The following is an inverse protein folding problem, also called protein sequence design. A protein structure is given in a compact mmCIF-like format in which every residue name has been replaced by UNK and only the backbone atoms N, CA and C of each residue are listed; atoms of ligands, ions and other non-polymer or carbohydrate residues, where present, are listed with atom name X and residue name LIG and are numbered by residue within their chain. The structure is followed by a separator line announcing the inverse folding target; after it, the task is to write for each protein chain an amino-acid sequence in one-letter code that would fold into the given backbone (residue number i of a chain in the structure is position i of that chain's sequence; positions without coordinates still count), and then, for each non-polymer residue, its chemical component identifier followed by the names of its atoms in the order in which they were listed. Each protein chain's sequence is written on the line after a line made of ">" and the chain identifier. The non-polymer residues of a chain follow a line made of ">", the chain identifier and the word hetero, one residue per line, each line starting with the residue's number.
data_IF_381436289687
#
_entry.id   IF_381436289687
#
_cell.length_a   1.000
_cell.length_b   1.000
_cell.length_c   1.000
_cell.angle_alpha   90.00
_cell.angle_beta   90.00
_cell.angle_gamma   90.00
#
_symmetry.space_group_name_H-M   'P 1'
#
loop_
_entity.id
_entity.type
_entity.pdbx_description
1 polymer ?
#
# COMPACT_ATOMS: atom_id res chain seq x y z
N UNK A 1 -11.94 19.98 -27.57
CA UNK A 1 -10.41 20.65 -27.00
C UNK A 1 -9.59 19.46 -25.95
N UNK A 2 -8.79 18.53 -26.34
CA UNK A 2 -8.37 17.21 -26.12
C UNK A 2 -7.40 18.12 -24.62
N UNK A 3 -6.44 19.32 -25.06
CA UNK A 3 -5.82 19.39 -23.80
C UNK A 3 -6.36 19.33 -22.11
N UNK A 4 -7.95 19.70 -22.49
CA UNK A 4 -8.46 20.62 -21.16
C UNK A 4 -8.84 18.75 -20.08
N UNK A 5 -8.99 18.01 -20.90
CA UNK A 5 -9.13 16.50 -20.66
C UNK A 5 -8.02 16.05 -19.86
N UNK A 6 -6.94 16.46 -20.56
CA UNK A 6 -5.58 15.79 -19.68
C UNK A 6 -5.47 16.50 -18.41
N UNK A 7 -5.55 17.67 -18.65
CA UNK A 7 -5.33 18.59 -17.66
C UNK A 7 -5.66 18.17 -16.26
N UNK A 8 -7.62 17.60 -16.67
CA UNK A 8 -8.20 17.43 -15.60
C UNK A 8 -7.41 16.01 -15.34
N UNK A 9 -7.62 15.28 -16.16
CA UNK A 9 -6.96 13.49 -15.49
C UNK A 9 -5.66 14.33 -14.74
N UNK A 10 -4.73 14.81 -15.01
CA UNK A 10 -3.43 15.05 -14.03
C UNK A 10 -3.99 15.64 -12.95
N UNK A 11 -5.18 16.56 -12.91
CA UNK A 11 -5.52 17.24 -11.52
C UNK A 11 -6.12 16.47 -10.70
N UNK A 12 -6.75 15.46 -11.34
CA UNK A 12 -7.62 14.65 -10.41
C UNK A 12 -6.36 13.41 -9.50
N UNK A 13 -5.24 13.10 -10.79
CA UNK A 13 -4.46 12.16 -10.01
C UNK A 13 -3.34 12.52 -9.09
N UNK A 14 -3.08 14.26 -9.43
CA UNK A 14 -2.48 14.69 -8.02
C UNK A 14 -3.17 14.95 -7.13
N UNK A 15 -4.84 15.47 -6.86
CA UNK A 15 -5.57 15.43 -5.93
C UNK A 15 -5.31 14.25 -5.04
N UNK A 16 -5.40 12.65 -5.91
CA UNK A 16 -5.61 11.69 -5.12
C UNK A 16 -3.90 11.58 -3.98
N UNK A 17 -2.67 11.95 -4.86
CA UNK A 17 -1.57 11.86 -4.54
C UNK A 17 -1.62 12.79 -3.06
N UNK A 18 -2.12 13.55 -3.35
CA UNK A 18 -2.66 14.84 -1.92
C UNK A 18 -3.07 14.33 -0.68
N UNK A 19 -4.35 14.07 -1.18
CA UNK A 19 -4.81 13.19 -0.41
C UNK A 19 -4.79 12.17 0.19
N UNK A 20 -3.78 11.30 -0.29
CA UNK A 20 -3.13 10.39 0.03
C UNK A 20 -2.10 10.76 1.27
N UNK A 21 -1.21 11.44 0.63
CA UNK A 21 -0.07 11.93 2.04
C UNK A 21 -0.91 12.90 3.62
N UNK A 22 -1.90 13.05 3.07
CA UNK A 22 -2.79 13.77 4.61
C UNK A 22 -3.29 12.84 4.76
N UNK A 23 -3.94 11.40 4.35
CA UNK A 23 -4.58 10.00 5.18
C UNK A 23 -3.15 9.13 5.76
N UNK A 24 -2.09 9.32 5.13
CA UNK A 24 -0.76 8.87 5.62
C UNK A 24 -0.54 9.55 7.03
N UNK A 25 -0.58 10.78 7.03
CA UNK A 25 -0.23 11.84 8.50
C UNK A 25 -1.25 11.29 9.42
N UNK A 26 -2.38 11.27 8.83
CA UNK A 26 -3.54 11.02 10.20
C UNK A 26 -3.80 9.60 10.35
N UNK A 27 -3.50 8.90 10.03
CA UNK A 27 -3.37 7.34 10.22
C UNK A 27 -2.07 6.62 10.38
N UNK A 28 -0.78 7.55 10.46
CA UNK A 28 0.16 6.97 10.68
C UNK A 28 0.59 5.48 9.59
N UNK A 29 0.10 5.37 8.52
CA UNK A 29 0.37 4.25 7.31
C UNK A 29 1.53 4.88 6.53
N UNK A 30 2.59 4.87 6.22
CA UNK A 30 3.26 5.33 4.89
C UNK A 30 2.71 4.43 3.83
N UNK A 31 2.28 5.77 2.63
CA UNK A 31 2.01 5.28 1.47
C UNK A 31 3.23 5.60 0.41
N UNK A 32 4.37 5.49 0.99
CA UNK A 32 5.30 5.47 0.16
C UNK A 32 5.62 4.71 -0.56
N UNK A 33 6.59 4.14 -2.00
CA UNK A 33 7.04 3.37 -2.87
C UNK A 33 8.02 2.90 -2.11
N UNK A 34 8.26 1.57 -2.09
CA UNK A 34 9.33 1.21 -1.95
C UNK A 34 10.57 1.52 -2.25
N UNK A 35 11.81 1.52 -1.66
CA UNK A 35 12.66 1.61 -2.08
C UNK A 35 13.85 0.90 -2.50
N UNK A 36 14.28 0.73 -3.62
CA UNK A 36 14.71 -0.67 -4.04
C UNK A 36 16.72 -0.51 -3.74
N UNK A 37 17.13 1.10 -3.09
CA UNK A 37 18.28 1.13 -2.55
C UNK A 37 18.27 0.30 -0.60
N UNK A 38 16.98 0.16 0.15
CA UNK A 38 16.58 -0.69 0.73
C UNK A 38 16.92 -2.08 0.72
N UNK A 39 16.34 -2.30 -0.58
CA UNK A 39 16.66 -3.98 -0.65
C UNK A 39 18.37 -3.98 -0.86
N UNK A 40 19.69 -3.05 -1.54
CA UNK A 40 21.16 -3.24 -1.84
C UNK A 40 21.19 -3.21 -0.59
N UNK A 41 20.69 -2.37 0.74
CA UNK A 41 21.26 -2.06 1.81
C UNK A 41 21.12 -3.17 3.02
N UNK A 42 20.29 -4.00 2.50
CA UNK A 42 19.98 -5.26 3.36
C UNK A 42 20.11 -6.50 3.35
N UNK A 43 20.05 -7.07 1.62
CA UNK A 43 20.36 -8.04 1.41
C UNK A 43 21.44 -7.98 -0.03
N UNK A 44 22.21 -9.44 0.46
CA UNK A 44 23.10 -9.76 -0.87
C UNK A 44 22.20 -10.11 -2.04
N UNK A 45 22.89 -9.25 -2.80
CA UNK A 45 21.91 -9.73 -4.58
C UNK A 45 23.13 -10.78 -5.43
N UNK A 46 22.51 -11.59 -5.43
CA UNK A 46 23.70 -13.00 -6.23
C UNK A 46 23.96 -12.78 -7.74
N UNK A 47 21.80 -12.94 -8.32
CA UNK A 47 22.12 -12.83 -9.48
C UNK A 47 21.38 -11.65 -10.13
N UNK A 48 21.78 -10.88 -11.54
CA UNK A 48 21.15 -10.00 -12.46
C UNK A 48 20.55 -10.72 -13.36
N UNK A 49 19.57 -11.10 -13.67
CA UNK A 49 19.29 -11.85 -15.09
C UNK A 49 17.97 -10.59 -16.16
N UNK A 50 18.46 -10.39 -17.63
CA UNK A 50 17.74 -9.74 -18.25
C UNK A 50 16.50 -10.53 -18.17
N UNK A 51 15.19 -10.30 -18.51
CA UNK A 51 14.01 -11.48 -18.43
C UNK A 51 13.36 -10.89 -19.66
N UNK A 52 13.75 -9.92 -20.57
CA UNK A 52 13.25 -9.39 -21.43
C UNK A 52 12.23 -8.47 -21.56
N UNK A 53 11.93 -8.49 -22.79
CA UNK A 53 10.35 -7.18 -22.84
C UNK A 53 9.28 -8.38 -22.15
N UNK A 54 8.31 -7.82 -21.08
CA UNK A 54 7.10 -8.84 -20.56
C UNK A 54 6.12 -7.70 -20.16
N UNK A 55 4.65 -8.06 -20.52
CA UNK A 55 3.55 -7.55 -19.99
C UNK A 55 3.50 -7.61 -18.54
N UNK A 56 3.10 -6.96 -17.58
CA UNK A 56 3.55 -6.70 -15.96
C UNK A 56 1.72 -6.11 -15.73
N UNK A 57 1.58 -6.25 -14.90
CA UNK A 57 0.39 -5.86 -13.84
C UNK A 57 0.74 -4.65 -13.38
N UNK A 58 0.31 -3.87 -13.16
CA UNK A 58 0.19 -2.30 -12.63
C UNK A 58 0.57 -2.52 -11.35
N UNK A 59 -0.37 -3.32 -11.06
CA UNK A 59 -0.89 -3.27 -9.25
C UNK A 59 0.79 -4.21 -8.66
N UNK A 60 1.27 -4.80 -9.01
CA UNK A 60 2.12 -5.89 -8.83
C UNK A 60 3.54 -4.57 -8.56
N UNK A 61 3.80 -3.59 -9.03
CA UNK A 61 4.44 -2.35 -9.40
C UNK A 61 4.67 -1.46 -7.86
N UNK A 62 5.31 -1.90 -7.11
CA UNK A 62 4.95 -1.18 -5.52
C UNK A 62 6.02 -1.06 -5.32
N UNK A 63 7.28 -0.55 -5.97
CA UNK A 63 8.76 0.41 -5.66
C UNK A 63 9.11 1.13 -6.73
N UNK A 64 10.46 2.02 -6.06
CA UNK A 64 11.25 3.09 -6.94
C UNK A 64 12.84 2.34 -6.90
N UNK A 65 12.97 2.61 -7.40
CA UNK A 65 14.57 3.16 -7.69
C UNK A 65 14.97 4.43 -8.34
N UNK A 66 15.27 5.22 -6.51
CA UNK A 66 15.57 6.22 -7.01
C UNK A 66 14.23 7.64 -7.19
N UNK A 67 13.11 7.61 -7.41
CA UNK A 67 12.10 8.38 -7.30
C UNK A 67 11.18 8.00 -6.56
N UNK A 68 11.42 7.39 -5.50
CA UNK A 68 10.16 7.16 -4.36
C UNK A 68 9.35 8.32 -3.56
N UNK A 69 10.16 9.18 -3.69
CA UNK A 69 9.19 11.24 -3.66
C UNK A 69 8.43 12.05 -4.01
N UNK A 70 8.42 11.25 -5.50
CA UNK A 70 8.13 11.83 -6.14
C UNK A 70 6.55 11.62 -6.90
N UNK A 71 5.89 9.88 -6.22
CA UNK A 71 4.92 9.67 -6.50
C UNK A 71 4.49 9.10 -5.16
N UNK A 72 3.60 9.44 -4.60
CA UNK A 72 2.95 8.10 -4.19
C UNK A 72 3.06 6.24 -4.34
N UNK A 73 1.91 5.60 -3.35
CA UNK A 73 2.59 3.94 -3.60
C UNK A 73 1.66 3.72 -4.76
N UNK A 74 0.74 4.60 -4.92
CA UNK A 74 -0.29 3.97 -6.30
C UNK A 74 0.26 5.33 -7.42
N UNK A 75 1.16 5.19 -7.88
CA UNK A 75 2.17 6.15 -8.57
C UNK A 75 1.21 7.93 -8.90
N UNK A 76 0.36 8.29 -8.01
CA UNK A 76 -0.17 9.85 -8.10
C UNK A 76 0.87 11.03 -8.17
N UNK A 77 0.84 11.42 -8.93
CA UNK A 77 2.36 12.46 -8.61
C UNK A 77 2.18 13.37 -7.41
N UNK A 78 3.25 13.54 -6.93
CA UNK A 78 3.08 15.07 -5.82
C UNK A 78 3.86 16.03 -6.16
N UNK A 79 4.93 16.17 -7.08
CA UNK A 79 5.35 17.00 -7.55
C UNK A 79 4.86 17.95 -8.44
N UNK A 80 5.18 19.55 -8.60
CA UNK A 80 4.63 20.31 -9.92
C UNK A 80 5.52 20.15 -11.10
N UNK A 81 6.61 19.98 -10.52
CA UNK A 81 7.84 19.82 -11.70
C UNK A 81 7.62 18.82 -12.38
N UNK A 82 6.50 17.23 -12.40
CA UNK A 82 6.52 16.17 -12.98
C UNK A 82 5.43 16.85 -14.10
N UNK A 83 4.62 17.63 -13.75
CA UNK A 83 3.09 18.17 -14.60
C UNK A 83 3.57 17.67 -16.54
N UNK A 84 4.64 19.17 -16.78
CA UNK A 84 4.88 19.10 -18.31
C UNK A 84 5.27 17.70 -18.86
N UNK A 85 6.10 17.13 -18.17
CA UNK A 85 6.41 15.88 -19.10
C UNK A 85 5.21 14.78 -18.74
N UNK A 86 4.45 14.79 -17.35
CA UNK A 86 3.24 13.54 -17.31
C UNK A 86 2.28 14.30 -18.47
N UNK A 87 1.76 15.23 -18.84
CA UNK A 87 1.02 15.93 -19.96
C UNK A 87 1.48 15.13 -21.43
N UNK A 88 2.71 15.16 -21.41
CA UNK A 88 3.39 15.15 -22.65
C UNK A 88 2.87 13.74 -23.05
N UNK A 89 3.14 12.72 -22.37
CA UNK A 89 3.37 11.19 -22.23
C UNK A 89 1.89 10.92 -22.45
N UNK A 90 0.70 11.67 -21.90
CA UNK A 90 -1.23 11.61 -21.89
C UNK A 90 -1.17 11.94 -23.13
N UNK A 91 -0.48 13.14 -23.66
CA UNK A 91 -1.14 13.40 -24.76
C UNK A 91 -0.75 12.58 -26.00
N UNK A 92 0.75 12.00 -25.75
CA UNK A 92 0.87 10.77 -26.83
C UNK A 92 0.46 9.90 -27.07
N UNK A 93 0.19 9.17 -26.03
CA UNK A 93 -0.83 8.27 -25.57
C UNK A 93 -2.26 8.21 -25.89
N UNK A 94 -2.93 9.63 -25.83
CA UNK A 94 -4.69 9.46 -26.67
C UNK A 94 -4.26 9.64 -28.03
N UNK A 95 -2.79 10.04 -28.47
CA UNK A 95 -3.22 9.71 -30.13
C UNK A 95 -2.68 8.54 -30.63
N UNK A 96 -3.00 7.82 -29.79
CA UNK A 96 -2.42 6.02 -30.59
C UNK A 96 -0.64 5.68 -30.40
N UNK A 97 -0.16 7.19 -29.57
CA UNK A 97 1.67 6.58 -29.92
C UNK A 97 1.88 6.10 -29.11
N UNK A 98 3.01 5.01 -29.92
CA UNK A 98 3.57 3.80 -28.95
C UNK A 98 4.39 4.53 -28.24
N UNK A 99 4.74 3.82 -26.82
CA UNK A 99 5.25 4.25 -25.51
C UNK A 99 6.41 3.39 -25.48
N UNK A 100 7.86 3.32 -25.33
CA UNK A 100 9.02 2.55 -25.04
C UNK A 100 8.77 1.59 -23.75
N UNK A 101 8.72 0.72 -24.10
CA UNK A 101 8.59 0.09 -22.39
C UNK A 101 9.14 0.55 -21.35
N UNK A 102 8.56 0.28 -20.15
CA UNK A 102 9.42 0.37 -18.89
C UNK A 102 10.31 0.06 -18.56
N UNK A 103 11.28 0.30 -17.54
CA UNK A 103 12.35 -0.29 -16.83
C UNK A 103 12.10 -0.88 -15.54
N UNK A 104 11.68 -2.09 -15.40
CA UNK A 104 11.50 -2.91 -14.08
C UNK A 104 12.90 -3.28 -13.24
N UNK A 105 13.02 -3.30 -11.95
CA UNK A 105 13.46 -5.12 -11.33
C UNK A 105 12.35 -5.35 -10.62
N UNK A 106 13.19 -6.89 -11.12
CA UNK A 106 11.71 -8.03 -10.10
C UNK A 106 12.72 -8.16 -9.07
N UNK A 107 12.25 -8.50 -7.85
CA UNK A 107 12.45 -8.79 -6.69
C UNK A 107 11.52 -9.91 -6.02
N UNK A 108 11.64 -11.07 -5.92
CA UNK A 108 10.72 -11.64 -5.78
C UNK A 108 9.49 -11.85 -6.77
N UNK A 109 7.76 -11.19 -5.61
CA UNK A 109 7.20 -10.91 -6.63
C UNK A 109 6.82 -9.49 -6.98
N UNK A 110 7.47 -8.73 -6.37
CA UNK A 110 7.28 -7.08 -6.43
C UNK A 110 8.43 -6.59 -7.33
N UNK A 111 8.01 -5.73 -8.28
CA UNK A 111 8.24 -4.75 -8.85
C UNK A 111 8.96 -3.41 -8.94
N UNK A 112 10.19 -3.06 -9.17
CA UNK A 112 10.60 -1.67 -8.74
C UNK A 112 10.70 -1.22 -10.28
N UNK A 113 10.21 0.30 -10.31
CA UNK A 113 10.26 1.10 -11.37
C UNK A 113 11.94 1.90 -11.23
N UNK A 114 12.78 1.30 -12.42
CA UNK A 114 14.20 2.29 -12.65
C UNK A 114 13.70 3.28 -13.65
N UNK A 115 12.75 2.78 -14.85
CA UNK A 115 12.76 3.97 -15.45
C UNK A 115 11.05 3.75 -16.54
N UNK A 116 10.57 5.35 -16.60
CA UNK A 116 9.22 5.19 -16.48
C UNK A 116 8.22 5.02 -15.62
N UNK A 117 9.06 6.36 -14.66
CA UNK A 117 7.64 6.60 -13.68
C UNK A 117 6.63 7.11 -14.24
N UNK A 118 6.78 8.08 -15.01
CA UNK A 118 5.41 8.99 -15.32
C UNK A 118 4.40 8.44 -16.34
N UNK A 119 4.81 6.96 -17.47
CA UNK A 119 4.77 6.46 -18.30
C UNK A 119 4.02 5.29 -17.30
N UNK A 120 3.92 5.06 -15.93
CA UNK A 120 3.35 4.27 -14.87
C UNK A 120 2.10 4.93 -14.72
N UNK A 121 2.55 5.85 -14.09
CA UNK A 121 1.32 7.51 -13.40
C UNK A 121 0.24 7.79 -14.35
N UNK A 122 1.05 7.62 -16.00
CA UNK A 122 0.02 8.01 -16.47
C UNK A 122 -0.80 7.00 -17.02
N UNK A 123 -0.71 5.84 -16.68
CA UNK A 123 -1.42 4.28 -17.63
C UNK A 123 -2.63 4.23 -16.42
N UNK A 124 -1.91 3.99 -15.13
CA UNK A 124 -2.51 4.14 -13.76
C UNK A 124 -4.17 4.79 -14.57
N UNK A 125 -3.20 6.25 -14.53
CA UNK A 125 -4.83 7.05 -13.95
C UNK A 125 -5.72 7.48 -15.43
N UNK A 126 -4.97 6.47 -16.51
CA UNK A 126 -6.14 6.34 -17.62
C UNK A 126 -6.97 4.29 -17.55
N UNK A 127 -6.43 4.10 -16.61
CA UNK A 127 -7.51 2.74 -15.97
C UNK A 127 -6.55 1.76 -16.52
N UNK A 128 -5.16 1.53 -16.85
CA UNK A 128 -4.75 0.60 -17.47
C UNK A 128 -4.43 -0.40 -16.27
N UNK A 129 -4.65 -1.45 -16.64
CA UNK A 129 -4.25 -2.71 -15.58
C UNK A 129 -2.95 -3.26 -15.81
N UNK A 130 -2.22 -3.41 -17.08
CA UNK A 130 -0.82 -3.92 -17.40
C UNK A 130 0.24 -2.58 -18.11
N UNK A 131 1.14 -3.09 -17.93
CA UNK A 131 2.42 -2.39 -18.88
C UNK A 131 3.42 -3.04 -19.75
N UNK A 132 3.90 -2.49 -20.67
CA UNK A 132 4.58 -3.62 -21.30
C UNK A 132 6.55 -3.22 -20.88
N UNK A 133 7.02 -3.91 -20.12
CA UNK A 133 8.23 -3.60 -19.09
C UNK A 133 9.72 -4.56 -19.87
N UNK A 134 10.43 -3.97 -19.89
CA UNK A 134 12.26 -4.64 -19.90
C UNK A 134 12.15 -4.84 -18.64
N UNK A 135 12.53 -6.12 -18.00
CA UNK A 135 12.43 -6.67 -16.32
C UNK A 135 14.07 -7.17 -16.80
N UNK A 136 14.27 -6.76 -15.38
CA UNK A 136 15.57 -7.35 -14.97
C UNK A 136 15.39 -7.99 -13.59
N UNK A 137 15.91 -9.02 -13.53
CA UNK A 137 15.39 -10.23 -12.49
C UNK A 137 16.56 -10.35 -11.25
N UNK A 138 16.35 -9.66 -9.96
CA UNK A 138 17.35 -10.04 -8.87
C UNK A 138 17.07 -10.99 -8.14
N UNK A 139 17.66 -11.98 -8.06
CA UNK A 139 17.94 -12.64 -6.74
C UNK A 139 18.60 -12.55 -5.73
N UNK A 140 18.01 -12.05 -4.65
CA UNK A 140 18.59 -11.87 -3.67
C UNK A 140 18.09 -12.84 -1.98
N UNK A 141 18.81 -12.45 -1.06
CA UNK A 141 19.34 -13.47 0.37
C UNK A 141 19.33 -12.33 1.38
N UNK A 142 18.19 -12.76 2.16
CA UNK A 142 18.17 -11.72 3.39
C UNK A 142 16.82 -11.43 3.90
N UNK A 143 16.49 -10.13 4.32
CA UNK A 143 15.50 -9.89 5.23
C UNK A 143 14.91 -8.78 4.29
N UNK A 144 13.57 -9.06 3.76
CA UNK A 144 13.14 -7.98 3.00
C UNK A 144 12.39 -7.17 3.78
N UNK A 145 12.41 -5.90 3.23
CA UNK A 145 11.53 -4.64 3.85
C UNK A 145 10.15 -4.96 4.34
N UNK A 146 9.04 -5.59 3.28
CA UNK A 146 7.81 -6.23 3.36
C UNK A 146 7.33 -7.28 3.99
N UNK A 147 8.47 -8.28 4.08
CA UNK A 147 8.29 -9.53 5.14
C UNK A 147 8.64 -9.33 5.97
N UNK A 148 9.44 -8.01 7.04
CA UNK A 148 9.50 -7.47 8.78
C UNK A 148 7.93 -7.04 8.92
N UNK A 149 7.31 -6.45 8.06
CA UNK A 149 6.29 -5.58 8.09
C UNK A 149 5.31 -6.71 7.92
N UNK A 150 5.28 -7.82 8.01
CA UNK A 150 4.23 -9.20 7.85
C UNK A 150 4.57 -9.58 8.94
N UNK A 151 5.63 -9.83 9.22
CA UNK A 151 6.05 -10.79 10.36
C UNK A 151 5.83 -9.54 12.19
N UNK A 152 6.10 -8.18 11.94
CA UNK A 152 5.43 -7.78 12.62
C UNK A 152 3.81 -7.59 13.14
N UNK A 153 3.13 -7.16 11.68
CA UNK A 153 1.46 -7.93 11.74
C UNK A 153 1.20 -9.01 12.43
N UNK A 154 1.48 -10.25 11.93
CA UNK A 154 1.78 -11.41 12.44
C UNK A 154 1.40 -11.54 14.12
N UNK A 155 2.64 -11.27 14.51
CA UNK A 155 3.01 -10.97 16.01
C UNK A 155 2.12 -10.02 16.71
N UNK A 156 2.32 -9.02 16.12
CA UNK A 156 0.58 -8.39 16.62
C UNK A 156 -0.69 -8.58 16.95
N UNK A 157 -1.16 -9.54 16.14
CA UNK A 157 -2.42 -10.17 16.19
C UNK A 157 -2.34 -11.49 17.33
N UNK A 158 -1.40 -12.46 17.14
CA UNK A 158 -1.26 -13.61 17.84
C UNK A 158 -0.67 -12.72 19.68
N UNK A 159 -0.14 -11.87 19.66
CA UNK A 159 -0.49 -10.74 20.86
C UNK A 159 -1.68 -11.03 21.57
N UNK A 160 -2.33 -9.92 20.54
CA UNK A 160 -3.80 -9.39 20.44
C UNK A 160 -4.46 -11.04 21.17
N UNK A 161 -4.58 -11.75 20.39
CA UNK A 161 -5.26 -13.22 20.57
C UNK A 161 -5.02 -13.98 21.78
N UNK A 162 -3.75 -13.76 22.16
CA UNK A 162 -3.38 -14.66 23.60
C UNK A 162 -4.00 -13.69 24.94
N UNK A 163 -3.82 -12.25 24.53
CA UNK A 163 -4.08 -11.83 25.51
C UNK A 163 -5.81 -12.02 25.56
N UNK A 164 -6.38 -11.96 24.31
CA UNK A 164 -8.05 -12.23 24.58
C UNK A 164 -8.46 -13.29 25.26
N UNK A 165 -7.66 -14.56 24.37
CA UNK A 165 -7.84 -16.00 25.72
C UNK A 165 -7.26 -15.75 27.22
N UNK A 166 -6.34 -14.35 27.33
CA UNK A 166 -6.10 -15.16 28.55
C UNK A 166 -7.18 -14.35 29.79
N UNK A 167 -7.78 -13.08 29.11
CA UNK A 167 -9.11 -12.69 29.56
C UNK A 167 -10.20 -13.33 29.57
N UNK A 168 -10.45 -14.47 28.91
CA UNK A 168 -11.58 -14.93 29.47
C UNK A 168 -10.98 -16.49 30.11
N UNK A 169 -10.33 -16.92 29.77
CA UNK A 169 -10.00 -17.36 30.85
C UNK A 169 -9.78 -17.41 32.47
N UNK A 170 -9.44 -15.93 32.49
CA UNK A 170 -9.53 -15.29 33.45
C UNK A 170 -10.45 -15.07 34.37
N UNK A 171 -11.62 -14.34 33.80
CA UNK A 171 -12.97 -14.27 34.01
C UNK A 171 -13.67 -15.65 34.06
N UNK A 172 -13.26 -16.27 33.16
CA UNK A 172 -13.91 -18.11 33.24
C UNK A 172 -13.57 -18.47 35.09
N UNK A 173 -12.39 -18.12 35.04
CA UNK A 173 -12.08 -18.52 36.68
C UNK A 173 -12.46 -17.84 37.88
N UNK A 174 -12.49 -16.68 37.31
CA UNK A 174 -13.07 -15.35 38.90
C UNK A 174 -14.66 -16.24 38.56
N UNK A 175 -15.53 -16.71 37.92
CA UNK A 175 -16.89 -17.03 38.17
C UNK A 175 -16.66 -18.23 38.82
N UNK A 176 -16.30 -18.87 38.42
CA UNK A 176 -16.06 -20.37 39.00
C UNK A 176 -15.49 -20.05 40.35
N UNK A 177 -14.33 -19.33 41.13
CA UNK A 177 -14.36 -19.02 42.08
C UNK A 177 -15.20 -18.58 42.97
N UNK A 178 -16.23 -17.88 42.51
CA UNK A 178 -17.14 -16.91 43.21
C UNK A 178 -18.33 -18.40 43.28
N UNK A 179 -18.22 -18.84 42.41
CA UNK A 179 -19.37 -20.23 42.63
C UNK A 179 -19.07 -20.98 43.86
N UNK A 180 -17.79 -21.03 43.73
CA UNK A 180 -17.35 -22.28 44.78
C UNK A 180 -17.21 -21.59 46.36
N UNK A 181 -17.43 -20.27 46.60
CA UNK A 181 -17.06 -19.52 47.91
C UNK A 181 -18.64 -19.21 48.01
N UNK A 182 -19.73 -19.39 47.01
CA UNK A 182 -21.39 -19.25 47.98
C UNK A 182 -21.43 -18.16 47.76
N UNK A 183 -21.23 -17.03 46.84
CA UNK A 183 -21.96 -15.22 46.91
C UNK A 183 -22.22 -15.41 45.72
N UNK A 184 -24.03 -15.57 46.09
CA UNK A 184 -25.03 -15.31 45.07
C UNK A 184 -25.23 -13.87 44.97
N UNK A 185 -24.46 -13.20 43.73
CA UNK A 185 -25.13 -12.23 43.34
C UNK A 185 -26.48 -12.22 43.09
N UNK A 186 -26.90 -11.54 44.03
CA UNK A 186 -28.56 -10.92 43.84
C UNK A 186 -28.39 -9.84 42.83
N UNK A 187 -28.96 -10.41 41.76
CA UNK A 187 -29.07 -9.43 40.47
C UNK A 187 -30.46 -7.93 41.07
N UNK A 188 -29.79 -7.02 41.12
CA UNK A 188 -31.22 -6.28 41.55
C UNK A 188 -31.76 -5.76 40.48
N UNK A 189 -32.84 -6.15 40.10
CA UNK A 189 -34.15 -5.58 39.03
C UNK A 189 -34.28 -3.88 39.24
N UNK A 190 -33.51 -3.16 38.56
CA UNK A 190 -34.32 -1.51 38.41
C UNK A 190 -35.66 -1.67 38.26
N UNK A 191 -36.65 -1.04 39.20
CA UNK A 191 -37.64 -0.52 38.13
C UNK A 191 -37.82 0.52 37.09
N UNK A 192 -38.55 -0.09 36.20
CA UNK A 192 -38.77 0.81 35.34
C UNK A 192 -39.98 1.98 35.61
N UNK A 193 -39.31 3.11 35.86
CA UNK A 193 -40.69 4.12 36.20
C UNK A 193 -41.48 4.26 34.88
N UNK A 194 -43.11 4.06 34.53
CA UNK A 194 -43.15 4.54 33.51
C UNK A 194 -43.98 6.06 34.47
N UNK A 195 -43.28 7.03 33.01
CA UNK A 195 -43.70 8.01 32.77
C UNK A 195 -45.45 8.05 32.33
N UNK A 196 -46.27 8.15 33.02
CA UNK A 196 -47.80 8.56 32.01
C UNK A 196 -47.74 9.92 32.11
N UNK A 197 -48.97 9.85 31.25
CA UNK A 197 -48.90 11.26 30.68
C UNK A 197 -49.64 12.40 31.69
N UNK A 198 -49.34 13.48 30.83
CA UNK A 198 -50.77 14.58 30.37
C UNK A 198 -49.79 15.60 29.92
#
# INVERSE_FOLDING_TARGET
>A
MPDQAIDMLYSRARDRGQWGQVWSTLTGRSRCLLALDEIEATCTVHTCRHAGIRTVPISQICGSGGRSTDFDCDFNPLQDHNKRRWLSIAAARRRGKALPPVGLVQVKDVYFVCDGHHRISVARAMGQQDIEAKVMVWQVTGPLPWERSATAHSRAKKVRDDSARFQERFLLSLRNFLVVVGIKSRAQVVPQVGIGGL
#
